data_IF_338833965410
#
_entry.id   IF_338833965410
#
_cell.length_a   1.000
_cell.length_b   1.000
_cell.length_c   1.000
_cell.angle_alpha   90.00
_cell.angle_beta   90.00
_cell.angle_gamma   90.00
#
_symmetry.space_group_name_H-M   'P 1'
#
loop_
_entity.id
_entity.type
_entity.pdbx_description
1 polymer ?
#
# COMPACT_ATOMS: atom_id res chain seq x y z
N UNK A 1 -6.69 24.21 27.95
CA UNK A 1 -6.84 22.08 27.75
C UNK A 1 -7.07 22.22 26.03
N UNK A 2 -6.24 21.72 25.16
CA UNK A 2 -6.79 21.07 24.04
C UNK A 2 -7.31 19.80 23.66
N UNK A 3 -7.84 19.99 23.09
CA UNK A 3 -9.58 18.59 22.47
C UNK A 3 -8.42 17.66 21.98
N UNK A 4 -9.36 16.22 22.31
CA UNK A 4 -8.35 15.08 21.75
C UNK A 4 -8.42 15.02 20.19
N UNK A 5 -7.00 14.92 20.04
CA UNK A 5 -6.93 14.76 18.80
C UNK A 5 -6.85 13.56 18.02
N UNK A 6 -7.39 13.55 16.67
CA UNK A 6 -7.60 12.09 15.96
C UNK A 6 -6.55 11.58 15.61
N UNK A 7 -6.89 9.96 16.38
CA UNK A 7 -6.26 8.83 15.85
C UNK A 7 -5.15 8.63 14.51
N UNK A 8 -4.06 8.82 14.08
CA UNK A 8 -3.71 8.98 13.26
C UNK A 8 -3.94 7.41 12.82
N UNK A 9 -5.01 6.78 11.63
CA UNK A 9 -5.56 5.92 11.41
C UNK A 9 -3.96 5.38 10.64
N UNK A 10 -3.66 4.08 11.23
CA UNK A 10 -2.42 3.43 10.88
C UNK A 10 -2.82 2.15 10.01
N UNK A 11 -2.38 2.00 8.62
CA UNK A 11 -2.39 0.81 8.18
C UNK A 11 -0.99 0.49 8.06
N UNK A 12 -0.81 -0.83 8.48
CA UNK A 12 0.30 -1.79 8.34
C UNK A 12 0.45 -2.55 6.77
N UNK A 13 0.97 -2.49 6.11
CA UNK A 13 1.30 -3.54 4.62
C UNK A 13 2.12 -4.59 4.51
N UNK A 14 1.91 -5.87 4.81
CA UNK A 14 2.88 -6.98 4.66
C UNK A 14 3.26 -6.97 2.89
N UNK A 15 4.41 -7.72 2.92
CA UNK A 15 4.60 -8.20 1.76
C UNK A 15 5.34 -9.59 1.84
N UNK A 16 5.07 -10.80 1.02
CA UNK A 16 4.92 -11.68 0.96
C UNK A 16 6.38 -12.48 0.13
N UNK A 17 6.92 -12.03 -0.79
CA UNK A 17 7.65 -12.75 -1.58
C UNK A 17 8.87 -11.89 -1.50
N UNK A 18 9.87 -12.82 -1.07
CA UNK A 18 11.64 -12.01 -1.29
C UNK A 18 12.10 -10.52 -0.61
N UNK A 19 11.45 -10.47 0.44
CA UNK A 19 12.46 -9.00 1.18
C UNK A 19 11.93 -9.67 2.80
N UNK A 20 12.88 -8.61 3.21
CA UNK A 20 12.59 -8.88 4.90
C UNK A 20 11.20 -7.90 5.08
N UNK A 21 10.18 -8.85 6.04
CA UNK A 21 8.81 -8.27 6.28
C UNK A 21 8.84 -6.55 6.35
N UNK A 22 8.47 -5.50 5.99
CA UNK A 22 8.35 -4.03 5.94
C UNK A 22 7.54 -4.23 6.57
N UNK A 23 7.36 -3.52 7.93
CA UNK A 23 6.10 -2.65 8.56
C UNK A 23 6.16 -1.38 8.07
N UNK A 24 5.70 -0.87 7.31
CA UNK A 24 5.06 0.68 6.86
C UNK A 24 4.22 1.16 7.63
N UNK A 25 3.96 2.26 7.98
CA UNK A 25 2.94 3.03 9.10
C UNK A 25 2.23 4.47 8.16
N UNK A 26 1.07 4.15 7.91
CA UNK A 26 1.15 5.34 6.85
C UNK A 26 -0.96 5.48 6.78
N UNK A 27 -1.21 6.26 5.91
CA UNK A 27 -2.50 6.68 5.24
C UNK A 27 -2.89 5.40 3.93
N UNK A 28 -3.63 4.88 3.63
CA UNK A 28 -3.63 4.25 2.13
C UNK A 28 -4.22 5.21 1.30
N UNK A 29 -3.63 5.41 0.58
CA UNK A 29 -3.99 6.66 -0.51
C UNK A 29 -4.00 6.06 -2.12
N UNK A 30 -5.16 5.90 -3.07
CA UNK A 30 -5.53 5.37 -4.57
C UNK A 30 -5.60 6.45 -5.25
N UNK A 31 -5.08 6.11 -5.65
CA UNK A 31 -4.58 7.29 -6.97
C UNK A 31 -4.34 6.68 -8.25
N UNK A 32 -4.76 7.24 -9.64
CA UNK A 32 -3.75 6.95 -10.92
C UNK A 32 -2.50 7.88 -10.90
N UNK A 33 -1.92 6.53 -11.76
CA UNK A 33 -0.41 6.95 -12.03
C UNK A 33 -0.01 6.76 -13.17
N UNK A 34 0.92 6.97 -13.89
CA UNK A 34 1.72 7.01 -15.40
C UNK A 34 2.90 5.38 -15.20
N UNK A 35 2.75 4.70 -15.64
CA UNK A 35 2.91 3.28 -16.02
C UNK A 35 4.50 4.02 -16.28
N UNK A 36 5.83 2.83 -15.28
CA UNK A 36 6.90 3.19 -16.13
C UNK A 36 7.17 2.64 -17.89
N UNK A 37 7.14 2.98 -18.68
CA UNK A 37 7.24 3.04 -20.07
C UNK A 37 6.62 2.42 -20.79
N UNK A 38 5.30 3.07 -20.56
CA UNK A 38 3.79 3.50 -21.11
C UNK A 38 3.17 4.49 -21.35
N UNK A 39 2.18 4.71 -21.70
CA UNK A 39 1.19 5.97 -22.50
C UNK A 39 0.15 5.93 -21.87
N UNK A 40 -0.65 4.66 -20.65
CA UNK A 40 -1.58 4.36 -20.03
C UNK A 40 -1.52 4.96 -18.80
N UNK A 41 -2.29 5.40 -17.87
CA UNK A 41 -2.70 5.36 -16.61
C UNK A 41 -3.11 4.21 -16.08
N UNK A 42 -2.93 4.31 -14.42
CA UNK A 42 -3.00 2.84 -14.02
C UNK A 42 -3.50 3.17 -12.48
N UNK A 43 -4.45 2.58 -11.85
CA UNK A 43 -5.23 2.43 -10.01
C UNK A 43 -3.55 2.36 -9.89
N UNK A 44 -2.97 2.86 -8.33
CA UNK A 44 -2.00 2.59 -8.02
C UNK A 44 -2.15 3.13 -6.05
N UNK A 45 -1.60 2.19 -5.76
CA UNK A 45 -2.23 1.74 -3.81
C UNK A 45 -0.70 2.64 -3.68
N UNK A 46 -0.72 3.50 -2.64
CA UNK A 46 0.58 3.99 -1.88
C UNK A 46 0.15 4.32 -0.25
N UNK A 47 0.98 4.35 0.65
CA UNK A 47 1.35 4.81 1.97
C UNK A 47 1.68 6.03 1.89
N UNK A 48 0.77 7.19 2.36
CA UNK A 48 1.23 8.23 2.29
C UNK A 48 2.58 8.13 4.34
N UNK A 49 3.38 8.66 3.81
CA UNK A 49 4.76 8.85 4.74
C UNK A 49 5.10 7.77 4.37
N UNK A 50 5.30 7.16 3.26
CA UNK A 50 6.19 5.74 3.40
C UNK A 50 7.46 6.69 2.56
N UNK A 51 8.70 6.43 3.32
CA UNK A 51 10.07 7.25 2.77
C UNK A 51 10.26 6.26 1.52
N UNK A 52 9.98 4.79 1.40
CA UNK A 52 10.55 3.91 0.47
C UNK A 52 9.63 4.37 -0.99
N UNK A 53 8.18 4.89 -0.85
CA UNK A 53 7.51 5.17 -1.58
C UNK A 53 7.07 3.84 -3.02
N UNK A 54 6.89 2.67 -1.66
CA UNK A 54 6.21 1.53 -2.30
C UNK A 54 4.90 2.07 -2.71
N UNK A 55 4.74 1.11 -4.20
CA UNK A 55 3.96 1.18 -4.88
C UNK A 55 2.98 -0.30 -4.96
N UNK A 56 1.87 -0.17 -5.00
CA UNK A 56 1.06 -1.65 -5.81
C UNK A 56 0.73 -1.02 -6.95
N UNK A 57 1.00 -1.21 -7.68
CA UNK A 57 -0.12 -1.08 -8.95
C UNK A 57 -1.45 -2.35 -9.59
N UNK A 58 -1.50 -1.54 -10.50
CA UNK A 58 -3.36 -2.84 -10.34
C UNK A 58 -4.31 -3.10 -9.13
N UNK A 59 -3.81 -2.45 -8.16
CA UNK A 59 -4.37 -2.77 -6.82
C UNK A 59 -5.53 -3.68 -6.84
N UNK A 60 -6.11 -4.86 -6.33
CA UNK A 60 -7.29 -5.47 -6.31
C UNK A 60 -7.25 -5.96 -5.14
N UNK A 61 -8.52 -5.95 -4.33
CA UNK A 61 -8.57 -5.65 -2.79
C UNK A 61 -9.38 -7.87 -3.05
N UNK A 62 -8.42 -7.95 -2.30
CA UNK A 62 -8.64 -9.66 -1.89
C UNK A 62 -9.48 -9.78 -0.59
N UNK A 63 -9.37 -9.57 0.15
CA UNK A 63 -9.61 -9.44 1.81
C UNK A 63 -10.26 -8.20 2.28
N UNK A 64 -10.79 -7.78 2.75
CA UNK A 64 -11.88 -7.27 3.72
C UNK A 64 -12.33 -7.15 4.82
N UNK A 65 -12.22 -8.06 5.79
CA UNK A 65 -12.56 -7.85 7.32
C UNK A 65 -12.70 -7.30 8.80
N UNK A 66 -12.45 -7.04 9.40
CA UNK A 66 -12.82 -6.91 11.01
C UNK A 66 -10.84 -6.09 11.48
N UNK A 67 -10.77 -4.93 10.80
CA UNK A 67 -9.41 -4.20 11.21
C UNK A 67 -8.10 -4.29 9.99
N UNK A 68 -8.85 -5.24 9.17
CA UNK A 68 -7.55 -5.73 8.07
C UNK A 68 -8.19 -5.84 6.64
N UNK A 69 -7.43 -5.28 5.99
CA UNK A 69 -7.72 -5.56 4.36
C UNK A 69 -6.35 -5.90 3.87
N UNK A 70 -6.81 -6.39 2.65
CA UNK A 70 -5.59 -7.02 1.78
C UNK A 70 -5.62 -6.93 0.63
N UNK A 71 -4.65 -6.28 0.03
CA UNK A 71 -4.54 -6.12 -1.35
C UNK A 71 -3.66 -6.96 -2.66
N UNK A 72 -3.87 -7.19 -3.70
CA UNK A 72 -2.73 -8.02 -4.41
C UNK A 72 -2.64 -6.78 -5.59
N UNK A 73 -1.31 -6.98 -6.30
CA UNK A 73 -1.02 -6.06 -7.52
C UNK A 73 0.15 -6.28 -7.50
N UNK A 74 0.90 -5.13 -8.14
CA UNK A 74 2.32 -5.69 -8.93
C UNK A 74 2.87 -4.39 -8.44
N UNK A 75 4.23 -4.80 -7.99
CA UNK A 75 5.71 -3.87 -7.66
C UNK A 75 6.58 -3.93 -8.57
N UNK A 76 7.01 -2.55 -9.01
CA UNK A 76 8.22 -2.57 -9.78
C UNK A 76 9.45 -2.39 -8.84
N UNK A 77 10.60 -3.10 -8.58
CA UNK A 77 11.35 -3.30 -8.36
C UNK A 77 12.52 -3.76 -9.38
N UNK A 78 13.82 -3.53 -9.14
CA UNK A 78 15.04 -3.45 -9.35
C UNK A 78 14.68 -4.19 -11.26
N UNK A 79 13.78 -2.72 -11.68
CA UNK A 79 13.66 -2.84 -13.34
C UNK A 79 12.69 -4.38 -13.52
N UNK A 80 12.23 -4.97 -12.85
CA UNK A 80 11.10 -5.93 -12.80
C UNK A 80 10.20 -5.69 -12.78
N UNK A 81 8.64 -6.56 -12.98
CA UNK A 81 7.40 -6.38 -12.25
C UNK A 81 7.11 -7.53 -11.30
N UNK A 82 7.10 -7.35 -9.84
CA UNK A 82 6.62 -8.52 -9.23
C UNK A 82 5.43 -8.70 -8.60
N UNK A 83 4.59 -9.56 -8.15
CA UNK A 83 3.48 -9.95 -7.97
C UNK A 83 3.37 -9.96 -6.32
N UNK A 84 2.87 -8.93 -5.64
CA UNK A 84 2.72 -8.56 -4.39
C UNK A 84 1.26 -8.61 -3.66
N UNK A 85 1.61 -9.51 -2.64
CA UNK A 85 0.48 -8.71 -1.45
C UNK A 85 0.40 -7.98 -0.74
N UNK A 86 -0.25 -7.02 -0.60
CA UNK A 86 -0.05 -6.21 1.26
C UNK A 86 -1.27 -6.22 1.83
N UNK A 87 -0.95 -6.95 2.79
CA UNK A 87 -1.63 -6.82 3.77
C UNK A 87 -1.99 -5.78 4.98
N UNK A 88 -3.20 -5.07 5.24
CA UNK A 88 -3.55 -3.59 5.94
C UNK A 88 -3.64 -3.97 6.94
N UNK A 89 -3.39 -3.54 8.22
CA UNK A 89 -3.96 -3.89 9.62
C UNK A 89 -4.69 -2.19 9.69
N UNK A 90 -5.50 -2.20 10.36
CA UNK A 90 -6.58 -0.58 10.91
C UNK A 90 -6.32 -1.02 12.56
N UNK A 91 -5.99 0.05 13.52
CA UNK A 91 -6.14 0.15 14.40
C UNK A 91 -7.61 0.85 15.17
N UNK A 92 -8.74 0.39 15.46
CA UNK A 92 -9.63 1.15 15.92
C UNK A 92 -9.32 1.97 17.37
#
# INVERSE_FOLDING_TARGET
MPEPGEAPRVAVARSYHRGPQQDVRGELNLQHAPVPGEKRTIPVLRILGDTRNNQLFEPRLIYACAGKMKFSGLEHCDRAWHAQEWSCEFDY
#
